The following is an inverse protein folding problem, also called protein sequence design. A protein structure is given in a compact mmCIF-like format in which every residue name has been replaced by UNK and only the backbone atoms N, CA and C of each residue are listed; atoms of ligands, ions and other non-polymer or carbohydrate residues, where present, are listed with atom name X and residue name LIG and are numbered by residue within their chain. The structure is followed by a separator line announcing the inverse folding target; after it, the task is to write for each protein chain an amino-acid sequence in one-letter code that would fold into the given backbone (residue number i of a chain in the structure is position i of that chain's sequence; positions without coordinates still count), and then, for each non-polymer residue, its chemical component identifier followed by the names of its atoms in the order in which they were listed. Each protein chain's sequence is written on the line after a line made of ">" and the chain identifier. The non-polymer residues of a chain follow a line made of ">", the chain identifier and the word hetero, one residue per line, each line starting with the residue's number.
data_IF_342320702816
#
_entry.id   IF_342320702816
#
_cell.length_a   1.000
_cell.length_b   1.000
_cell.length_c   1.000
_cell.angle_alpha   90.00
_cell.angle_beta   90.00
_cell.angle_gamma   90.00
#
_symmetry.space_group_name_H-M   'P 1'
#
loop_
_entity.id
_entity.type
_entity.pdbx_description
1 polymer ?
#
# COMPACT_ATOMS: atom_id res chain seq x y z
N UNK A 1 2.29 16.20 -15.50
CA UNK A 1 0.80 15.49 -15.82
C UNK A 1 1.26 13.80 -15.97
N UNK A 2 2.19 13.58 -16.81
CA UNK A 2 2.89 12.53 -17.59
C UNK A 2 2.57 11.29 -16.39
N UNK A 3 3.94 11.72 -15.30
CA UNK A 3 3.78 10.37 -13.96
C UNK A 3 2.19 10.09 -13.53
N UNK A 4 1.26 11.08 -13.58
CA UNK A 4 -0.03 11.05 -13.27
C UNK A 4 -0.71 9.60 -14.13
N UNK A 5 -0.48 10.10 -15.31
CA UNK A 5 -1.20 8.82 -15.91
C UNK A 5 -0.30 7.60 -15.94
N UNK A 6 1.07 7.53 -15.79
CA UNK A 6 1.37 6.17 -15.74
C UNK A 6 1.45 5.58 -14.36
N UNK A 7 1.01 6.24 -13.47
CA UNK A 7 0.05 5.76 -12.37
C UNK A 7 -0.92 5.30 -12.34
N UNK A 8 -1.77 5.79 -12.86
CA UNK A 8 -3.15 5.30 -12.82
C UNK A 8 -3.27 4.24 -13.82
N UNK A 9 -2.40 3.77 -14.97
CA UNK A 9 -2.61 3.19 -15.76
C UNK A 9 -1.79 1.40 -14.71
N UNK A 10 -0.76 2.18 -14.16
CA UNK A 10 -0.03 1.03 -13.78
C UNK A 10 -1.07 0.60 -12.46
N UNK A 11 -1.44 1.46 -11.50
CA UNK A 11 -2.27 1.01 -10.50
C UNK A 11 -3.33 0.06 -11.05
N UNK A 12 -4.14 0.46 -12.67
CA UNK A 12 -5.23 -0.36 -13.29
C UNK A 12 -4.22 -1.91 -13.41
N UNK A 13 -3.38 -1.52 -13.97
CA UNK A 13 -2.32 -3.01 -14.52
C UNK A 13 -2.25 -4.17 -13.37
N UNK A 14 -1.84 -3.65 -12.04
CA UNK A 14 -1.25 -4.53 -10.92
C UNK A 14 -2.78 -5.07 -10.79
N UNK A 15 -3.98 -4.86 -10.62
CA UNK A 15 -5.16 -4.94 -10.64
C UNK A 15 -5.92 -6.68 -11.48
N UNK A 16 -5.10 -5.73 -13.05
CA UNK A 16 -5.70 -6.95 -13.98
C UNK A 16 -4.35 -8.20 -13.73
N UNK A 17 -3.30 -7.73 -13.52
CA UNK A 17 -2.14 -8.99 -13.42
C UNK A 17 -3.12 -9.88 -11.66
N UNK A 18 -3.20 -9.18 -11.24
CA UNK A 18 -3.87 -10.47 -9.75
C UNK A 18 -5.03 -10.74 -10.40
N UNK A 19 -6.34 -10.24 -11.24
CA UNK A 19 -7.17 -11.11 -11.74
C UNK A 19 -6.60 -12.34 -12.21
N UNK A 20 -5.98 -12.40 -13.45
CA UNK A 20 -4.97 -13.67 -14.26
C UNK A 20 -4.43 -14.45 -13.44
N UNK A 21 -3.94 -13.73 -12.09
CA UNK A 21 -3.31 -14.35 -11.41
C UNK A 21 -4.12 -15.55 -10.71
N UNK A 22 -5.44 -15.06 -10.54
CA UNK A 22 -5.94 -15.88 -9.84
C UNK A 22 -6.95 -16.70 -11.07
N UNK A 23 -7.04 -16.26 -12.15
CA UNK A 23 -7.85 -16.99 -13.34
C UNK A 23 -7.37 -18.12 -13.19
N UNK A 24 -5.61 -18.61 -13.39
CA UNK A 24 -4.97 -19.32 -14.32
C UNK A 24 -4.20 -19.92 -12.73
N UNK A 25 -4.58 -19.70 -11.54
CA UNK A 25 -3.87 -20.18 -10.51
C UNK A 25 -2.62 -20.15 -10.32
N UNK A 26 -1.98 -19.06 -10.76
CA UNK A 26 -0.67 -19.04 -10.21
C UNK A 26 0.31 -18.53 -9.06
N UNK A 27 0.67 -19.07 -8.39
CA UNK A 27 1.67 -18.87 -7.45
C UNK A 27 1.80 -17.42 -7.17
N UNK A 28 1.02 -16.44 -6.08
CA UNK A 28 1.11 -15.39 -6.45
C UNK A 28 2.26 -14.95 -5.71
N UNK A 29 3.50 -15.70 -5.26
CA UNK A 29 4.62 -14.98 -4.87
C UNK A 29 5.49 -15.23 -6.04
N UNK A 30 5.21 -15.97 -7.27
CA UNK A 30 6.82 -15.45 -8.12
C UNK A 30 6.47 -14.21 -8.46
N UNK A 31 5.01 -13.51 -9.06
CA UNK A 31 4.96 -12.24 -9.64
C UNK A 31 5.49 -11.45 -8.50
N UNK A 32 5.20 -11.17 -7.35
CA UNK A 32 5.91 -10.43 -6.55
C UNK A 32 7.48 -10.26 -6.68
N UNK A 33 7.81 -11.52 -6.26
CA UNK A 33 9.32 -11.54 -5.98
C UNK A 33 9.40 -10.60 -7.62
N UNK A 34 9.21 -11.06 -8.65
CA UNK A 34 9.81 -9.94 -10.46
C UNK A 34 9.56 -8.90 -10.26
N UNK A 35 8.27 -8.18 -9.89
CA UNK A 35 7.79 -6.85 -9.63
C UNK A 35 9.33 -6.17 -8.64
N UNK A 36 9.38 -6.76 -7.29
CA UNK A 36 10.52 -6.21 -6.28
C UNK A 36 11.77 -6.28 -7.27
N UNK A 37 12.45 -7.55 -7.53
CA UNK A 37 13.65 -7.33 -7.91
C UNK A 37 13.18 -6.12 -9.80
N UNK A 38 12.51 -6.18 -10.41
CA UNK A 38 12.64 -5.21 -11.44
C UNK A 38 12.40 -3.50 -10.89
N UNK A 39 11.46 -3.67 -9.72
CA UNK A 39 11.35 -1.96 -8.98
C UNK A 39 13.06 -1.30 -8.96
N UNK A 40 13.50 -2.50 -7.68
CA UNK A 40 14.52 -2.28 -7.35
C UNK A 40 16.18 -2.42 -8.38
N UNK A 41 16.12 -2.54 -9.31
CA UNK A 41 16.82 -2.35 -10.82
C UNK A 41 16.38 -0.71 -11.00
N UNK A 42 15.29 -1.10 -11.93
CA UNK A 42 14.65 0.60 -12.08
C UNK A 42 14.97 1.56 -11.03
N UNK A 43 14.86 1.35 -9.66
CA UNK A 43 14.65 1.97 -8.94
C UNK A 43 16.60 2.68 -8.63
N UNK A 44 17.38 1.75 -8.76
CA UNK A 44 19.01 1.67 -8.77
C UNK A 44 19.20 2.56 -10.17
N UNK A 45 18.92 2.28 -11.14
CA UNK A 45 19.20 3.36 -12.43
C UNK A 45 18.54 4.48 -12.64
N UNK A 46 17.57 4.23 -11.80
CA UNK A 46 17.01 5.85 -12.19
C UNK A 46 17.18 6.62 -10.46
N UNK A 47 18.18 6.52 -9.71
CA UNK A 47 18.24 7.02 -9.07
C UNK A 47 19.98 8.27 -9.43
N UNK A 48 20.32 8.08 -10.82
CA UNK A 48 21.38 8.45 -11.12
C UNK A 48 22.68 8.05 -10.68
N UNK A 49 22.79 7.68 -9.38
CA UNK A 49 24.05 7.50 -8.75
C UNK A 49 25.22 6.97 -8.99
N UNK A 50 26.44 7.60 -8.86
CA UNK A 50 27.87 7.13 -9.07
C UNK A 50 28.23 6.31 -7.84
N UNK A 51 29.49 5.84 -8.38
CA UNK A 51 29.51 4.34 -7.50
C UNK A 51 30.43 5.29 -5.89
N UNK A 52 30.80 6.18 -5.70
CA UNK A 52 31.10 7.20 -4.75
C UNK A 52 29.68 7.81 -3.94
N UNK A 53 29.03 8.67 -4.70
CA UNK A 53 27.72 9.06 -4.08
C UNK A 53 26.83 7.87 -3.41
N UNK A 54 27.24 6.58 -3.82
CA UNK A 54 26.46 5.80 -2.73
C UNK A 54 27.51 5.09 -1.52
N UNK A 55 28.91 4.97 -1.50
CA UNK A 55 29.62 5.05 -0.63
C UNK A 55 29.06 6.09 0.85
N UNK A 56 28.85 7.35 0.16
CA UNK A 56 28.68 8.42 1.06
C UNK A 56 27.45 8.80 1.80
N UNK A 57 26.34 7.52 1.17
CA UNK A 57 24.98 7.74 2.21
C UNK A 57 24.79 7.44 3.05
N UNK A 58 24.25 7.82 3.98
CA UNK A 58 24.02 7.68 5.60
C UNK A 58 23.34 6.47 5.91
N UNK A 59 23.48 5.31 6.45
CA UNK A 59 22.92 3.95 6.66
C UNK A 59 21.32 3.85 7.36
N UNK A 60 21.44 5.24 7.88
CA UNK A 60 20.01 5.09 8.74
C UNK A 60 18.70 5.07 8.04
N UNK A 61 18.66 5.23 6.47
CA UNK A 61 17.83 4.16 5.60
C UNK A 61 17.49 3.14 5.70
N UNK A 62 18.33 1.98 6.01
CA UNK A 62 18.31 1.15 6.09
C UNK A 62 17.50 0.58 6.60
N UNK A 63 17.19 0.81 8.16
CA UNK A 63 16.21 -0.21 8.92
C UNK A 63 14.61 0.25 8.63
N UNK A 64 14.25 1.76 8.21
CA UNK A 64 13.11 2.21 7.75
C UNK A 64 12.43 1.49 6.35
N UNK A 65 13.65 1.30 5.09
CA UNK A 65 13.66 0.91 3.89
C UNK A 65 13.51 -0.68 4.14
N UNK A 66 14.03 -1.56 5.03
CA UNK A 66 13.67 -2.90 5.14
C UNK A 66 12.37 -3.05 6.16
N UNK A 67 12.45 -2.30 6.90
CA UNK A 67 10.47 -2.31 7.64
C UNK A 67 9.43 -2.37 6.48
N UNK A 68 9.22 -1.34 5.23
CA UNK A 68 8.85 -0.98 4.79
C UNK A 68 8.76 -1.96 3.36
N UNK A 69 9.57 -2.20 2.67
CA UNK A 69 10.20 -3.39 1.85
C UNK A 69 9.25 -4.50 2.64
N UNK A 70 9.37 -4.84 3.40
CA UNK A 70 8.81 -6.36 4.36
C UNK A 70 7.72 -6.20 4.54
N UNK A 71 6.80 -4.75 4.90
CA UNK A 71 5.43 -4.50 5.27
C UNK A 71 4.53 -4.30 3.52
N UNK A 72 5.48 -4.57 2.67
CA UNK A 72 4.92 -3.93 1.31
C UNK A 72 4.50 -5.52 0.66
N UNK A 73 5.39 -6.15 0.88
CA UNK A 73 5.76 -8.18 0.09
C UNK A 73 4.19 -8.62 1.27
N UNK A 74 4.51 -8.47 2.41
CA UNK A 74 3.29 -8.74 3.28
C UNK A 74 1.74 -8.13 2.95
N UNK A 75 1.86 -6.88 2.39
CA UNK A 75 0.74 -6.43 1.85
C UNK A 75 -0.14 -6.83 -0.02
N UNK A 76 1.27 -7.37 -0.34
CA UNK A 76 0.82 -7.65 -1.47
C UNK A 76 0.39 -9.54 -1.63
N UNK A 77 1.01 -10.21 -0.57
CA UNK A 77 0.50 -11.13 -0.34
C UNK A 77 -1.00 -11.11 0.49
N UNK A 78 -1.05 -10.17 1.21
CA UNK A 78 -2.83 -10.18 1.56
C UNK A 78 -4.22 -9.52 0.11
N UNK A 79 -3.19 -8.23 -0.85
CA UNK A 79 -4.12 -8.31 -1.73
C UNK A 79 -4.43 -9.51 -2.24
N UNK A 80 -3.27 -10.37 -2.55
CA UNK A 80 -3.79 -11.90 -4.19
C UNK A 80 -4.64 -12.52 -2.86
N UNK A 81 -4.80 -13.41 -1.60
CA UNK A 81 -5.29 -13.76 -1.16
C UNK A 81 -6.87 -13.15 -0.44
N UNK A 82 -6.50 -11.47 -0.47
CA UNK A 82 -8.02 -11.52 -0.32
C UNK A 82 -8.77 -11.40 -1.13
N UNK A 83 -8.21 -10.96 -2.69
CA UNK A 83 -9.19 -10.47 -3.59
C UNK A 83 -9.29 -12.42 -3.72
N UNK A 84 -8.74 -13.57 -3.67
CA UNK A 84 -9.13 -14.67 -3.84
C UNK A 84 -10.34 -15.36 -2.95
N UNK A 85 -10.12 -14.75 -1.23
CA UNK A 85 -11.51 -14.50 -0.46
C UNK A 85 -12.30 -13.91 -0.19
N UNK A 86 -12.33 -12.51 -0.14
CA UNK A 86 -13.23 -11.59 0.73
C UNK A 86 -13.73 -11.06 -0.85
N UNK A 87 -12.84 -10.99 -2.39
CA UNK A 87 -13.17 -10.60 -3.62
C UNK A 87 -12.58 -9.10 -3.59
N UNK A 88 -12.25 -9.15 -5.64
CA UNK A 88 -11.50 -8.07 -5.71
C UNK A 88 -12.72 -6.30 -5.65
N UNK A 89 -13.55 -6.22 -5.87
CA UNK A 89 -14.14 -5.03 -4.98
C UNK A 89 -13.71 -4.62 -3.68
N UNK A 90 -14.13 -5.19 -2.78
CA UNK A 90 -13.81 -5.37 -1.67
C UNK A 90 -12.39 -5.07 -1.35
N UNK A 91 -11.38 -5.98 -1.62
CA UNK A 91 -9.83 -5.81 -1.72
C UNK A 91 -9.47 -4.44 -2.12
N UNK A 92 -10.29 -4.00 -3.51
CA UNK A 92 -9.83 -2.90 -3.96
C UNK A 92 -10.67 -1.47 -3.42
N UNK A 93 -11.28 -1.25 -2.43
CA UNK A 93 -11.95 -0.43 -1.87
C UNK A 93 -11.24 -0.30 -0.35
N UNK A 94 -10.80 -1.58 0.17
CA UNK A 94 -9.97 -1.59 1.43
C UNK A 94 -8.46 -0.99 0.98
N UNK A 95 -7.90 -1.41 -0.21
CA UNK A 95 -6.42 -0.77 -0.49
C UNK A 95 -6.18 0.41 -1.08
N UNK A 96 -7.26 1.06 -1.77
CA UNK A 96 -7.33 2.18 -2.13
C UNK A 96 -7.94 3.43 -1.06
N UNK A 97 -8.22 2.93 -0.23
CA UNK A 97 -9.43 3.92 0.65
C UNK A 97 -7.97 4.21 2.10
N UNK A 98 -7.29 3.01 2.14
CA UNK A 98 -5.66 2.98 3.49
C UNK A 98 -5.04 4.14 3.17
N UNK A 99 -4.87 5.10 1.62
CA UNK A 99 -4.49 6.55 1.74
C UNK A 99 -4.85 7.67 3.10
N UNK A 100 -6.29 7.36 3.52
CA UNK A 100 -6.44 7.53 4.89
C UNK A 100 -5.20 8.03 5.97
N UNK A 101 -4.32 6.86 6.04
CA UNK A 101 -3.49 6.89 7.24
C UNK A 101 -2.06 7.73 6.91
N UNK A 102 -1.63 7.87 5.75
CA UNK A 102 -0.62 8.17 5.19
C UNK A 102 -0.78 10.09 5.41
N UNK A 103 -2.35 10.22 4.78
CA UNK A 103 -3.00 11.44 4.86
C UNK A 103 -2.89 12.20 6.43
N UNK A 104 -3.05 11.07 7.16
CA UNK A 104 -3.62 11.70 8.87
C UNK A 104 -1.97 11.74 9.36
N UNK A 105 -1.12 11.08 8.83
CA UNK A 105 0.43 10.89 9.53
C UNK A 105 1.13 12.58 8.26
N UNK A 106 0.73 12.93 7.67
CA UNK A 106 0.95 13.99 6.56
C UNK A 106 0.70 15.39 7.57
N UNK A 107 -0.57 15.26 7.98
CA UNK A 107 -1.24 16.33 9.25
C UNK A 107 -0.71 16.57 10.38
N UNK A 108 0.14 15.81 11.07
CA UNK A 108 0.91 15.08 11.99
C UNK A 108 2.40 16.04 12.17
N UNK A 109 3.03 15.70 10.53
CA UNK A 109 4.14 15.28 10.53
C UNK A 109 4.81 17.01 9.42
N UNK A 110 4.14 16.91 8.91
CA UNK A 110 4.05 18.15 7.66
C UNK A 110 3.73 19.77 8.67
N UNK A 111 4.56 20.80 8.89
CA UNK A 111 4.45 21.69 9.25
C UNK A 111 3.58 22.99 8.54
N UNK A 112 3.49 22.91 7.23
CA UNK A 112 2.83 23.37 6.66
C UNK A 112 1.64 22.96 6.26
N UNK A 113 1.17 21.59 6.45
CA UNK A 113 -0.39 21.19 6.61
C UNK A 113 -0.83 21.50 7.96
N UNK A 114 -1.84 22.75 8.03
CA UNK A 114 -2.61 22.98 8.69
C UNK A 114 -4.00 22.16 9.53
N UNK A 115 -4.17 21.68 10.53
CA UNK A 115 -5.38 21.11 11.28
C UNK A 115 -6.57 21.48 10.79
N UNK A 116 -7.13 21.19 10.58
CA UNK A 116 -8.76 21.24 10.11
C UNK A 116 -9.81 20.50 10.80
N UNK A 117 -10.43 21.30 11.45
CA UNK A 117 -11.80 20.13 11.83
C UNK A 117 -12.46 18.99 10.95
N UNK A 118 -12.87 19.43 9.29
CA UNK A 118 -13.11 19.32 8.13
C UNK A 118 -12.11 18.05 8.44
N UNK A 119 -10.95 17.93 7.85
CA UNK A 119 -10.27 16.65 7.68
C UNK A 119 -10.08 15.73 8.62
N UNK A 120 -10.16 16.33 9.54
CA UNK A 120 -10.56 15.09 10.50
C UNK A 120 -11.66 13.90 10.33
N UNK A 121 -12.94 15.00 10.43
CA UNK A 121 -14.28 14.32 9.89
C UNK A 121 -14.17 14.09 8.86
N UNK A 122 -13.48 13.91 7.53
CA UNK A 122 -13.54 13.56 5.94
C UNK A 122 -12.37 11.89 6.54
N UNK A 123 -11.75 12.05 7.26
CA UNK A 123 -10.80 10.99 7.68
C UNK A 123 -11.41 9.42 9.00
N UNK A 124 -12.38 10.33 9.40
CA UNK A 124 -13.31 9.40 9.91
C UNK A 124 -14.45 8.86 9.16
N UNK A 125 -14.92 9.69 8.36
CA UNK A 125 -16.26 9.42 7.75
C UNK A 125 -15.25 8.09 6.73
N UNK A 126 -14.29 8.14 6.28
CA UNK A 126 -13.56 7.66 5.02
C UNK A 126 -13.18 5.91 5.65
N UNK A 127 -13.05 5.93 7.19
CA UNK A 127 -12.81 4.95 7.96
C UNK A 127 -14.00 4.35 8.17
N UNK A 128 -15.24 4.96 8.18
CA UNK A 128 -16.65 4.37 8.32
C UNK A 128 -16.87 3.62 6.86
N UNK A 129 -16.68 4.39 6.15
CA UNK A 129 -17.18 3.98 4.95
C UNK A 129 -16.42 2.33 4.18
N UNK A 130 -14.92 3.06 4.80
CA UNK A 130 -14.45 1.15 4.37
C UNK A 130 -14.88 -0.09 5.38
N UNK A 131 -15.49 0.21 6.27
CA UNK A 131 -15.77 -0.52 7.23
C UNK A 131 -17.33 -0.50 6.43
N UNK A 132 -18.03 0.09 6.61
CA UNK A 132 -19.74 -0.30 5.91
C UNK A 132 -19.45 -0.96 4.73
N UNK A 133 -18.44 -0.66 3.83
CA UNK A 133 -18.20 -1.00 2.82
C UNK A 133 -17.95 -3.16 2.67
N UNK A 134 -16.89 -3.18 3.65
CA UNK A 134 -16.17 -4.38 4.27
C UNK A 134 -17.38 -5.51 4.69
N UNK A 135 -18.42 -4.99 5.09
CA UNK A 135 -19.67 -5.08 6.45
C UNK A 135 -20.40 -6.32 5.72
N UNK A 136 -20.29 -7.58 5.33
CA UNK A 136 -21.51 -8.37 4.92
C UNK A 136 -22.28 -8.84 5.61
N UNK A 137 -23.67 -8.59 5.54
CA UNK A 137 -24.76 -9.23 6.46
C UNK A 137 -24.57 -10.45 6.38
N UNK A 138 -24.95 -11.26 7.53
CA UNK A 138 -24.54 -13.13 7.42
C UNK A 138 -25.30 -13.50 6.73
N UNK A 139 -25.18 -14.16 5.67
CA UNK A 139 -25.51 -15.14 4.69
C UNK A 139 -25.70 -16.60 5.38
N UNK A 140 -26.51 -17.65 5.10
CA UNK A 140 -26.51 -18.72 5.42
C UNK A 140 -25.20 -19.65 5.23
N UNK A 141 -24.24 -19.49 4.79
CA UNK A 141 -22.61 -19.99 5.16
C UNK A 141 -21.63 -19.02 6.04
N UNK A 142 -21.56 -19.63 7.68
CA UNK A 142 -20.65 -19.41 7.90
C UNK A 142 -19.08 -19.00 7.33
N UNK A 143 -18.95 -18.07 6.68
CA UNK A 143 -17.76 -17.80 6.62
C UNK A 143 -16.26 -17.32 7.68
N UNK A 144 -15.58 -18.22 7.73
CA UNK A 144 -14.77 -17.71 9.16
C UNK A 144 -14.54 -16.20 9.22
N UNK A 145 -14.58 -15.45 10.47
CA UNK A 145 -14.56 -14.21 10.77
C UNK A 145 -13.12 -13.68 10.44
N UNK A 146 -12.24 -14.24 10.02
CA UNK A 146 -10.96 -14.10 9.65
C UNK A 146 -10.81 -13.29 8.00
N UNK A 147 -11.99 -14.56 7.19
CA UNK A 147 -12.04 -14.18 5.75
C UNK A 147 -12.86 -12.69 5.93
N UNK A 148 -13.53 -12.37 6.56
CA UNK A 148 -14.13 -11.18 6.66
C UNK A 148 -13.84 -9.96 6.77
N UNK A 149 -12.79 -10.42 7.90
CA UNK A 149 -11.61 -9.31 8.71
C UNK A 149 -10.51 -8.97 7.53
N UNK A 150 -10.49 -9.80 6.59
CA UNK A 150 -8.83 -9.50 5.90
C UNK A 150 -8.91 -8.48 4.77
N UNK A 151 -10.05 -8.18 4.37
CA UNK A 151 -10.15 -6.73 3.98
C UNK A 151 -9.50 -5.56 4.85
N UNK A 152 -9.92 -5.44 6.47
CA UNK A 152 -9.83 -4.56 6.67
C UNK A 152 -8.24 -4.80 7.64
N UNK A 153 -7.51 -6.24 7.82
CA UNK A 153 -6.67 -6.09 8.15
C UNK A 153 -5.78 -5.47 6.93
N UNK A 154 -5.56 -5.46 5.74
CA UNK A 154 -5.45 -5.21 4.77
C UNK A 154 -5.29 -3.61 4.66
N UNK A 155 -6.18 -2.99 5.18
CA UNK A 155 -6.25 -1.38 5.01
C UNK A 155 -5.44 -0.75 6.09
N UNK A 156 -5.60 -1.51 7.25
CA UNK A 156 -4.25 -1.02 8.13
C UNK A 156 -2.66 -0.96 7.76
N UNK A 157 -3.03 -2.12 7.82
CA UNK A 157 -1.43 -2.31 7.32
C UNK A 157 -0.67 -1.86 6.08
N UNK A 158 -1.55 -1.68 4.96
CA UNK A 158 -1.31 -0.90 3.56
C UNK A 158 -1.13 0.40 4.23
N UNK A 159 -1.85 0.68 5.43
CA UNK A 159 -2.26 2.10 5.74
C UNK A 159 -0.52 2.60 6.48
N UNK A 160 -0.06 1.84 7.62
CA UNK A 160 1.07 1.39 8.24
C UNK A 160 2.38 1.45 7.49
N UNK A 161 1.85 0.96 6.20
CA UNK A 161 3.22 0.84 5.40
C UNK A 161 3.30 2.03 4.55
N UNK A 162 2.44 2.88 4.35
CA UNK A 162 2.54 4.03 2.94
C UNK A 162 2.98 5.22 4.04
N UNK A 163 2.22 5.39 5.34
CA UNK A 163 2.68 6.33 6.84
C UNK A 163 4.21 5.92 6.83
N UNK A 164 4.86 5.22 6.90
CA UNK A 164 5.71 5.09 7.31
C UNK A 164 6.99 5.10 6.09
N UNK A 165 6.44 5.49 4.77
CA UNK A 165 6.93 5.69 3.50
C UNK A 165 7.01 7.13 3.83
N UNK A 166 5.87 8.07 4.23
CA UNK A 166 5.65 9.20 4.51
C UNK A 166 6.70 10.02 5.42
N UNK A 167 6.73 9.25 6.48
CA UNK A 167 7.53 9.51 7.77
C UNK A 167 9.00 9.65 6.82
N UNK A 168 9.53 8.33 6.65
CA UNK A 168 11.32 8.24 6.08
C UNK A 168 11.43 9.05 4.82
N UNK A 169 10.10 9.62 3.77
CA UNK A 169 10.54 10.79 3.16
C UNK A 169 10.75 12.17 3.74
N UNK A 170 10.31 12.15 5.49
CA UNK A 170 10.41 13.65 6.05
C UNK A 170 11.58 13.27 6.64
N UNK A 171 11.98 12.12 7.31
CA UNK A 171 12.85 12.25 8.33
C UNK A 171 14.52 11.98 7.42
N UNK A 172 15.21 11.18 6.77
CA UNK A 172 15.75 10.61 5.89
C UNK A 172 15.95 11.19 4.21
N UNK A 173 15.12 11.80 3.98
CA UNK A 173 14.90 11.96 2.67
C UNK A 173 14.81 13.44 2.57
N UNK A 174 16.24 14.35 2.29
CA UNK A 174 16.54 15.57 2.78
C UNK A 174 16.04 15.89 0.93
N UNK A 175 15.35 17.14 1.06
CA UNK A 175 14.61 17.84 -0.33
C UNK A 175 16.35 18.76 -1.01
#
# INVERSE_FOLDING_TARGET
>A
MLYLFLSIFSSIAILIIFKVIGKYNIKVIQPIIINYFVASILGFFSAGLTPKEIIEIPTDWILPGVLIGSLYVFTFFLIGYSTKKAGMALTTIASKMSFVFPMFFSILIDANDNYSNTKLILLLMAILAVFLSVYKKKTKTIDPLFIILLPFILFVLMGIADSLVKFAQNSFVKN
#
